data_IF_871337169713
#
_entry.id   IF_871337169713
#
_cell.length_a   1.000
_cell.length_b   1.000
_cell.length_c   1.000
_cell.angle_alpha   90.00
_cell.angle_beta   90.00
_cell.angle_gamma   90.00
#
_symmetry.space_group_name_H-M   'P 1'
#
loop_
_entity.id
_entity.type
_entity.pdbx_description
1 polymer ?
#
# COMPACT_ATOMS: atom_id res chain seq x y z
N UNK A 1 59.91 25.06 -55.98
CA UNK A 1 59.51 26.95 -56.58
C UNK A 1 57.99 26.82 -55.72
N UNK A 2 58.19 27.45 -55.12
CA UNK A 2 56.35 28.12 -54.16
C UNK A 2 56.20 26.99 -53.18
N UNK A 3 55.91 26.88 -52.35
CA UNK A 3 55.15 26.13 -50.97
C UNK A 3 54.28 26.87 -50.58
N UNK A 4 52.79 26.51 -50.53
CA UNK A 4 51.95 27.47 -50.21
C UNK A 4 51.06 26.67 -48.80
N UNK A 5 51.31 27.36 -47.65
CA UNK A 5 51.21 26.78 -46.42
C UNK A 5 49.63 27.31 -46.51
N UNK A 6 48.93 26.20 -46.12
CA UNK A 6 47.56 26.71 -45.65
C UNK A 6 46.96 26.05 -44.27
N UNK A 7 46.47 27.09 -43.60
CA UNK A 7 46.52 27.23 -42.05
C UNK A 7 44.88 25.91 -41.57
N UNK A 8 45.49 25.12 -40.89
CA UNK A 8 43.57 24.73 -40.33
C UNK A 8 43.83 25.55 -39.32
N UNK A 9 42.16 25.64 -39.57
CA UNK A 9 41.77 26.69 -38.16
C UNK A 9 40.80 25.07 -37.47
N UNK A 10 41.44 25.10 -36.17
CA UNK A 10 40.73 24.23 -35.40
C UNK A 10 39.84 24.81 -34.73
N UNK A 11 38.71 24.49 -35.37
CA UNK A 11 36.92 25.29 -34.59
C UNK A 11 37.00 24.19 -32.61
N UNK A 12 37.36 24.60 -32.12
CA UNK A 12 36.93 24.46 -30.24
C UNK A 12 35.67 24.46 -30.11
N UNK A 13 34.69 23.67 -30.34
CA UNK A 13 33.66 23.89 -29.50
C UNK A 13 33.67 23.56 -28.11
N UNK A 14 33.49 24.89 -27.46
CA UNK A 14 33.61 25.07 -26.23
C UNK A 14 31.65 24.58 -25.40
N UNK A 15 31.79 23.33 -25.06
CA UNK A 15 30.76 23.01 -24.41
C UNK A 15 30.53 23.60 -22.94
N UNK A 16 29.56 24.64 -23.32
CA UNK A 16 29.41 25.09 -21.79
C UNK A 16 28.52 24.01 -20.61
N UNK A 17 29.01 23.89 -20.16
CA UNK A 17 28.56 22.79 -19.31
C UNK A 17 28.06 24.21 -17.91
N UNK A 18 26.42 24.30 -18.09
CA UNK A 18 25.96 25.40 -16.99
C UNK A 18 26.40 24.64 -15.76
N UNK A 19 26.71 24.25 -14.85
CA UNK A 19 27.17 23.85 -13.45
C UNK A 19 26.45 25.32 -12.43
N UNK A 20 25.00 25.13 -12.68
CA UNK A 20 24.43 26.36 -11.36
C UNK A 20 25.10 25.73 -9.93
N UNK A 21 26.42 26.81 -10.16
CA UNK A 21 26.97 26.88 -8.77
C UNK A 21 27.02 28.09 -8.31
N UNK A 22 26.51 28.01 -6.75
CA UNK A 22 26.36 28.39 -6.01
C UNK A 22 27.47 29.38 -5.68
N UNK A 23 27.16 31.22 -5.86
CA UNK A 23 28.18 32.24 -6.02
C UNK A 23 28.50 32.67 -4.66
N UNK A 24 29.79 32.64 -4.41
CA UNK A 24 30.36 32.57 -3.13
C UNK A 24 29.92 34.19 -2.56
N UNK A 25 29.11 34.00 -1.59
CA UNK A 25 29.97 35.80 -0.90
C UNK A 25 30.80 36.25 -0.36
N UNK A 26 31.59 36.83 -0.86
CA UNK A 26 32.83 37.74 -0.29
C UNK A 26 32.80 38.37 1.07
N UNK A 27 32.78 37.98 2.50
CA UNK A 27 33.21 38.83 3.21
C UNK A 27 34.34 39.28 3.54
N UNK A 28 34.79 40.47 4.05
CA UNK A 28 36.30 40.88 3.82
C UNK A 28 36.26 41.03 5.90
N UNK A 29 37.16 40.49 6.18
CA UNK A 29 37.15 40.82 7.74
C UNK A 29 38.74 41.16 7.86
N UNK A 30 38.78 42.95 8.77
CA UNK A 30 39.75 42.93 8.62
C UNK A 30 40.66 43.41 10.27
N UNK A 31 41.47 41.90 10.07
CA UNK A 31 41.64 41.94 11.33
C UNK A 31 43.02 42.65 11.72
N UNK A 32 42.97 43.81 12.87
CA UNK A 32 44.35 44.36 13.04
C UNK A 32 45.19 43.98 14.35
N UNK A 33 46.45 43.29 13.46
CA UNK A 33 47.04 42.51 14.24
C UNK A 33 48.08 43.88 14.78
N UNK A 34 48.83 44.21 16.06
CA UNK A 34 49.64 45.04 16.74
C UNK A 34 51.12 44.63 16.00
N UNK A 35 51.02 45.46 15.16
CA UNK A 35 52.70 45.69 14.20
C UNK A 35 52.02 45.43 13.02
N UNK A 36 51.84 46.95 12.65
CA UNK A 36 51.90 48.13 11.05
C UNK A 36 51.97 46.81 10.11
N UNK A 37 51.07 45.99 9.92
CA UNK A 37 51.02 44.51 8.63
C UNK A 37 49.99 44.39 8.27
N UNK A 38 48.20 45.25 7.65
CA UNK A 38 47.43 44.64 7.64
C UNK A 38 47.45 43.41 6.70
N UNK A 39 47.26 42.51 7.20
CA UNK A 39 47.16 41.11 5.96
C UNK A 39 45.46 40.74 5.82
N UNK A 40 44.95 41.81 4.61
CA UNK A 40 43.57 40.59 4.50
C UNK A 40 43.31 39.67 3.76
N UNK A 41 43.08 38.54 4.71
CA UNK A 41 43.03 37.80 4.90
C UNK A 41 41.24 37.42 3.92
N UNK A 42 41.53 36.80 2.70
CA UNK A 42 40.02 36.37 1.87
C UNK A 42 39.22 35.22 3.01
N UNK A 43 38.39 35.19 3.68
CA UNK A 43 38.19 34.44 3.74
C UNK A 43 36.41 33.95 2.77
N UNK A 44 36.62 32.77 2.21
CA UNK A 44 35.75 32.56 1.70
C UNK A 44 34.44 31.78 2.57
N UNK A 45 33.26 32.61 3.32
CA UNK A 45 32.78 31.42 3.74
C UNK A 45 31.34 31.08 2.69
N UNK A 46 31.46 29.67 2.81
CA UNK A 46 30.54 29.04 1.83
C UNK A 46 29.38 29.04 2.43
N UNK A 47 28.30 30.03 2.21
CA UNK A 47 26.97 30.67 2.79
C UNK A 47 25.92 28.86 2.08
N UNK A 48 25.30 28.44 2.83
CA UNK A 48 25.03 27.10 2.61
C UNK A 48 24.02 27.81 1.18
N UNK A 49 23.77 27.31 0.16
CA UNK A 49 22.52 27.14 -0.97
C UNK A 49 21.54 27.46 -0.22
N UNK A 50 20.27 28.26 0.23
CA UNK A 50 19.07 28.24 0.32
C UNK A 50 18.79 27.61 -0.26
N UNK A 51 17.76 26.26 0.09
CA UNK A 51 17.35 25.18 -0.20
C UNK A 51 16.09 25.47 -1.02
N UNK A 52 15.78 25.64 -2.10
CA UNK A 52 14.50 26.02 -3.13
C UNK A 52 13.26 25.12 -2.32
N UNK A 53 12.22 25.43 -2.64
CA UNK A 53 10.99 24.91 -1.82
C UNK A 53 10.66 23.65 -3.15
N UNK A 54 10.41 22.60 -2.75
CA UNK A 54 10.44 21.33 -2.98
C UNK A 54 8.88 21.20 -3.49
N UNK A 55 8.52 21.02 -4.26
CA UNK A 55 6.67 20.10 -4.80
C UNK A 55 7.43 19.19 -4.82
N UNK A 56 6.56 17.58 -3.98
CA UNK A 56 6.49 16.42 -4.00
C UNK A 56 5.17 15.74 -4.83
N UNK A 57 4.73 15.61 -6.02
CA UNK A 57 3.54 15.10 -5.82
C UNK A 57 3.58 13.49 -5.47
N UNK A 58 2.38 13.26 -4.76
CA UNK A 58 1.90 12.02 -4.56
C UNK A 58 0.63 11.58 -5.11
N UNK A 59 1.19 10.44 -5.24
CA UNK A 59 -0.62 9.68 -6.43
C UNK A 59 -0.79 7.86 -5.57
N UNK A 60 -2.06 8.19 -4.72
CA UNK A 60 -2.84 6.94 -3.63
C UNK A 60 -3.85 6.45 -4.28
N UNK A 61 -4.75 5.74 -4.03
CA UNK A 61 -5.50 4.80 -4.02
C UNK A 61 -6.09 4.54 -2.53
N UNK A 62 -5.58 4.37 -1.50
CA UNK A 62 -6.04 3.84 -0.53
C UNK A 62 -7.08 5.04 0.74
N UNK A 63 -6.88 6.64 -0.02
CA UNK A 63 -7.38 7.63 0.57
C UNK A 63 -9.02 7.59 0.26
N UNK A 64 -9.33 7.02 0.94
CA UNK A 64 -11.47 7.08 0.87
C UNK A 64 -11.21 8.73 1.11
N UNK A 65 -12.50 9.02 1.19
CA UNK A 65 -12.90 10.81 1.43
C UNK A 65 -12.85 11.21 3.09
N UNK A 66 -12.95 9.71 3.92
CA UNK A 66 -12.80 9.67 5.21
C UNK A 66 -11.34 10.08 5.59
N UNK A 67 -10.61 9.34 5.20
CA UNK A 67 -9.30 8.94 5.33
C UNK A 67 -8.29 10.51 4.75
N UNK A 68 -8.86 10.77 3.68
CA UNK A 68 -8.30 12.42 3.05
C UNK A 68 -8.00 13.62 4.47
N UNK A 69 -8.50 13.51 5.38
CA UNK A 69 -8.53 14.34 6.72
C UNK A 69 -7.26 13.77 7.18
N UNK A 70 -7.55 12.47 7.59
CA UNK A 70 -5.69 11.83 8.13
C UNK A 70 -4.92 12.40 7.37
N UNK A 71 -4.84 12.10 6.06
CA UNK A 71 -3.67 12.07 4.84
C UNK A 71 -3.49 13.65 5.14
N UNK A 72 -4.10 14.85 5.26
CA UNK A 72 -4.09 16.37 5.37
C UNK A 72 -3.42 16.22 6.86
N UNK A 73 -3.42 15.81 7.63
CA UNK A 73 -2.72 15.95 9.42
C UNK A 73 -1.54 15.27 8.90
N UNK A 74 -1.16 14.27 8.32
CA UNK A 74 0.11 13.50 8.34
C UNK A 74 0.88 14.15 7.25
N UNK A 75 0.62 14.76 6.17
CA UNK A 75 1.24 16.26 5.41
C UNK A 75 1.99 17.44 6.26
N UNK A 76 0.68 17.98 6.86
CA UNK A 76 0.77 19.03 8.05
C UNK A 76 1.96 18.71 9.09
N UNK A 77 1.83 17.47 9.67
CA UNK A 77 3.16 17.15 10.68
C UNK A 77 4.66 16.89 9.68
N UNK A 78 4.35 16.58 8.62
CA UNK A 78 5.63 16.07 7.12
C UNK A 78 6.63 17.22 7.07
N UNK A 79 5.50 18.76 6.75
CA UNK A 79 6.05 19.87 6.16
C UNK A 79 6.13 20.75 7.38
N UNK A 80 5.57 20.14 8.92
CA UNK A 80 6.23 21.34 9.78
C UNK A 80 7.88 20.91 10.10
N UNK A 81 7.84 19.63 9.54
CA UNK A 81 9.50 18.84 10.29
C UNK A 81 10.24 19.27 8.82
N UNK A 82 9.83 19.53 7.73
CA UNK A 82 10.60 19.43 6.11
C UNK A 82 10.21 20.81 5.48
N UNK A 83 9.84 22.20 6.27
CA UNK A 83 9.71 23.00 5.47
C UNK A 83 9.41 23.82 4.23
N UNK A 84 10.78 22.88 3.54
CA UNK A 84 11.34 23.50 2.20
C UNK A 84 10.77 22.51 1.30
N UNK A 85 9.66 21.06 1.75
CA UNK A 85 9.22 20.10 0.99
C UNK A 85 7.80 20.14 0.78
N UNK A 86 7.02 20.14 0.29
CA UNK A 86 5.51 20.72 -0.42
C UNK A 86 4.89 18.78 -0.76
N UNK A 87 3.93 18.50 -0.18
CA UNK A 87 3.26 17.45 -0.65
C UNK A 87 1.87 17.59 -1.66
N UNK A 88 2.06 17.25 -2.72
CA UNK A 88 0.77 17.66 -3.65
C UNK A 88 -0.02 15.84 -3.89
N UNK A 89 -1.24 15.59 -2.93
CA UNK A 89 -1.81 14.62 -3.23
C UNK A 89 -2.90 14.59 -4.27
N UNK A 90 -2.89 13.50 -4.75
CA UNK A 90 -3.48 12.82 -6.06
C UNK A 90 -4.28 11.37 -5.71
N UNK A 91 -5.90 11.61 -5.84
CA UNK A 91 -6.21 10.25 -5.82
C UNK A 91 -7.16 10.02 -7.11
N UNK A 92 -7.36 8.53 -6.64
CA UNK A 92 -8.24 8.03 -8.03
C UNK A 92 -8.41 6.38 -7.22
N UNK A 93 -9.91 6.41 -7.55
CA UNK A 93 -10.36 4.81 -7.26
C UNK A 93 -9.53 3.82 -7.55
N UNK A 94 -9.72 2.43 -6.90
CA UNK A 94 -8.85 1.50 -6.75
C UNK A 94 -9.20 0.80 -8.50
N UNK A 95 -10.44 1.26 -9.19
CA UNK A 95 -10.27 0.05 -10.20
C UNK A 95 -9.60 1.13 -11.46
N UNK A 96 -9.91 2.29 -10.89
CA UNK A 96 -8.88 3.33 -12.46
C UNK A 96 -7.59 3.57 -11.83
N UNK A 97 -6.89 3.11 -11.02
CA UNK A 97 -5.72 3.76 -10.53
C UNK A 97 -4.62 3.25 -11.12
N UNK A 98 -4.15 2.05 -11.39
CA UNK A 98 -3.89 1.33 -12.18
C UNK A 98 -3.63 2.00 -14.18
N UNK A 99 -4.57 2.36 -14.38
CA UNK A 99 -4.64 2.50 -15.40
C UNK A 99 -4.13 3.82 -15.86
N UNK A 100 -4.85 4.55 -14.91
CA UNK A 100 -4.12 6.04 -14.89
C UNK A 100 -2.73 6.56 -14.83
N UNK A 101 -2.23 5.46 -13.89
CA UNK A 101 -1.36 5.41 -13.45
C UNK A 101 -0.14 4.71 -14.42
N UNK A 102 -0.10 4.06 -15.00
CA UNK A 102 0.20 3.31 -16.29
C UNK A 102 0.73 4.51 -17.38
N UNK A 103 -0.17 5.34 -17.73
CA UNK A 103 -0.67 5.82 -18.69
C UNK A 103 -0.09 7.40 -18.43
N UNK A 104 0.33 7.52 -17.21
CA UNK A 104 1.20 9.24 -16.76
C UNK A 104 2.90 8.92 -16.96
N UNK A 105 2.93 7.44 -16.45
CA UNK A 105 4.52 7.06 -16.62
C UNK A 105 4.36 7.02 -18.12
N UNK A 106 3.74 6.24 -18.80
CA UNK A 106 4.26 6.25 -20.48
C UNK A 106 4.12 7.86 -21.35
N UNK A 107 3.17 8.92 -20.52
CA UNK A 107 2.88 10.22 -21.66
C UNK A 107 4.42 10.92 -20.60
N UNK A 108 5.14 10.35 -19.54
CA UNK A 108 6.55 11.35 -19.32
C UNK A 108 5.89 12.53 -17.90
N UNK A 109 4.10 12.18 -17.62
CA UNK A 109 4.09 12.84 -16.55
C UNK A 109 3.28 11.83 -15.10
N UNK A 110 4.69 11.06 -15.11
CA UNK A 110 4.41 10.36 -13.71
C UNK A 110 4.41 11.13 -12.07
N UNK A 111 3.74 10.94 -11.52
CA UNK A 111 3.99 11.24 -10.21
C UNK A 111 5.27 11.18 -9.14
N UNK A 112 6.10 12.15 -8.53
CA UNK A 112 7.03 11.72 -7.74
C UNK A 112 7.00 10.16 -7.31
N UNK A 113 5.96 10.24 -6.20
CA UNK A 113 5.80 9.15 -5.17
C UNK A 113 4.30 8.34 -5.52
N UNK A 114 4.53 7.64 -5.55
CA UNK A 114 3.14 6.58 -5.57
C UNK A 114 3.26 5.28 -5.31
N UNK A 115 1.82 4.86 -4.35
CA UNK A 115 1.41 3.47 -3.97
C UNK A 115 1.28 2.50 -5.01
N UNK A 116 1.92 1.46 -4.71
CA UNK A 116 1.25 -0.15 -5.14
C UNK A 116 1.48 -1.05 -4.21
N UNK A 117 0.24 -1.73 -4.60
CA UNK A 117 -0.05 -3.36 -4.15
C UNK A 117 0.79 -4.13 -4.62
N UNK A 118 1.09 -5.15 -3.79
CA UNK A 118 1.95 -6.15 -4.37
C UNK A 118 1.86 -6.98 -5.69
N UNK A 119 0.87 -7.14 -6.00
CA UNK A 119 0.47 -7.54 -7.19
C UNK A 119 1.12 -6.79 -8.80
N UNK A 120 0.84 -5.28 -8.48
CA UNK A 120 1.12 -4.85 -9.46
C UNK A 120 2.94 -4.95 -9.17
N UNK A 121 3.35 -4.16 -8.21
CA UNK A 121 4.81 -4.07 -7.88
C UNK A 121 5.52 -4.96 -8.32
N UNK A 122 5.47 -6.12 -8.63
CA UNK A 122 6.39 -6.79 -9.70
C UNK A 122 6.57 -6.61 -11.28
N UNK A 123 5.07 -6.03 -11.55
CA UNK A 123 5.77 -5.70 -13.11
C UNK A 123 6.22 -4.16 -12.88
N UNK A 124 5.81 -3.70 -12.38
CA UNK A 124 7.11 -2.24 -12.40
C UNK A 124 8.63 -2.01 -11.85
N UNK A 125 8.33 -3.14 -11.24
CA UNK A 125 10.02 -3.30 -10.85
C UNK A 125 10.42 -3.99 -12.22
N UNK A 126 9.77 -5.04 -12.53
CA UNK A 126 10.53 -5.54 -14.02
C UNK A 126 10.55 -4.51 -15.42
N UNK A 127 9.75 -3.40 -15.54
CA UNK A 127 9.71 -2.52 -16.31
C UNK A 127 10.85 -1.25 -15.63
N UNK A 128 11.83 -1.14 -14.83
CA UNK A 128 12.70 -0.30 -14.17
C UNK A 128 12.15 1.15 -13.99
N UNK A 129 11.14 1.47 -13.18
CA UNK A 129 10.24 2.11 -13.47
C UNK A 129 10.49 3.06 -11.38
N UNK A 130 10.78 2.47 -11.01
CA UNK A 130 10.81 2.59 -9.57
C UNK A 130 12.40 2.49 -9.33
N UNK A 131 12.59 3.89 -8.72
CA UNK A 131 13.53 4.28 -7.96
C UNK A 131 13.96 3.19 -6.36
N UNK A 132 15.75 2.44 -6.53
CA UNK A 132 16.33 2.46 -5.97
C UNK A 132 16.22 2.85 -4.74
N UNK A 133 15.64 2.61 -3.33
CA UNK A 133 15.58 3.39 -2.31
C UNK A 133 17.49 2.88 -0.95
N UNK A 134 17.73 1.76 -1.26
CA UNK A 134 18.58 1.57 -1.03
C UNK A 134 19.37 2.58 -0.30
N UNK A 135 20.24 3.54 -1.50
CA UNK A 135 21.28 4.31 -1.56
C UNK A 135 20.89 5.51 -0.33
N UNK A 136 19.95 5.62 -0.24
CA UNK A 136 19.01 6.67 0.30
C UNK A 136 18.44 6.60 2.12
N UNK A 137 18.37 4.79 2.18
CA UNK A 137 18.63 4.64 3.51
C UNK A 137 19.64 4.02 4.26
N UNK A 138 20.87 4.09 3.27
CA UNK A 138 22.36 3.83 3.54
C UNK A 138 22.92 5.04 4.13
N UNK A 139 22.38 6.31 3.43
CA UNK A 139 22.80 7.62 4.09
C UNK A 139 22.47 8.28 4.85
N UNK A 140 21.18 7.54 5.54
CA UNK A 140 20.50 8.19 6.70
C UNK A 140 20.65 7.50 7.99
N UNK A 141 21.04 8.04 8.49
CA UNK A 141 21.31 7.45 9.91
C UNK A 141 20.16 6.91 10.68
N UNK A 142 18.97 7.72 10.29
CA UNK A 142 17.36 7.44 11.43
C UNK A 142 17.10 6.32 10.46
N UNK A 143 17.32 5.51 9.61
CA UNK A 143 16.71 5.12 9.06
C UNK A 143 17.01 3.81 9.65
N UNK A 144 16.32 2.67 9.85
CA UNK A 144 15.93 1.33 10.56
C UNK A 144 15.10 0.61 9.96
N UNK A 145 15.39 -0.25 8.95
CA UNK A 145 14.56 -1.60 8.71
C UNK A 145 14.38 -2.64 9.47
N UNK A 146 14.64 -2.43 10.77
CA UNK A 146 14.15 -3.83 11.85
C UNK A 146 12.89 -3.50 12.30
N UNK A 147 12.28 -1.96 11.69
CA UNK A 147 10.78 -1.15 12.81
C UNK A 147 10.11 -1.75 11.99
N UNK A 148 9.63 -2.51 10.48
CA UNK A 148 9.07 -3.03 9.81
C UNK A 148 9.27 -4.35 10.05
N UNK A 149 7.62 -5.12 9.53
CA UNK A 149 7.33 -6.83 9.40
C UNK A 149 8.59 -6.89 8.21
N UNK A 150 9.15 -8.27 8.72
CA UNK A 150 10.55 -8.08 7.56
C UNK A 150 10.00 -9.00 6.04
N UNK A 151 8.47 -9.54 6.39
CA UNK A 151 7.74 -10.56 5.37
C UNK A 151 6.93 -9.21 4.10
N UNK A 152 6.50 -7.90 5.18
CA UNK A 152 6.13 -7.06 4.23
C UNK A 152 7.57 -5.88 3.58
N UNK A 153 8.39 -5.91 4.32
CA UNK A 153 9.85 -5.33 3.59
C UNK A 153 10.24 -6.39 2.46
N UNK A 154 10.08 -7.12 2.31
CA UNK A 154 10.77 -8.13 1.80
C UNK A 154 9.82 -8.15 0.38
N UNK A 155 8.61 -7.94 0.55
CA UNK A 155 7.52 -7.96 -0.97
C UNK A 155 7.76 -7.10 -1.90
N UNK A 156 8.48 -5.78 -1.30
CA UNK A 156 8.89 -4.50 -2.00
C UNK A 156 10.58 -4.68 -2.43
N UNK A 157 11.18 -5.82 -2.11
CA UNK A 157 13.00 -6.26 -2.30
C UNK A 157 12.40 -7.17 -4.24
N UNK A 158 13.12 -6.05 -5.30
CA UNK A 158 12.94 -6.99 -6.29
C UNK A 158 14.64 -7.22 -6.40
N UNK A 159 15.32 -8.29 -6.90
CA UNK A 159 16.51 -8.35 -7.15
C UNK A 159 17.74 -8.04 -6.27
N UNK A 160 17.44 -7.67 -5.07
CA UNK A 160 18.13 -7.38 -3.95
C UNK A 160 18.37 -5.80 -3.98
N UNK A 161 17.35 -5.01 -4.58
CA UNK A 161 16.80 -3.47 -4.69
C UNK A 161 15.33 -3.85 -3.79
N UNK A 162 15.71 -2.86 -2.33
CA UNK A 162 14.42 -1.66 -2.15
C UNK A 162 14.05 -0.78 -3.14
N UNK A 163 12.86 -0.92 -3.69
CA UNK A 163 12.04 -0.47 -4.69
C UNK A 163 10.96 0.34 -4.36
N UNK A 164 10.48 0.18 -2.37
CA UNK A 164 9.41 0.59 -2.31
C UNK A 164 9.27 0.30 -0.68
N UNK A 165 8.92 1.37 0.73
CA UNK A 165 8.76 1.07 1.39
C UNK A 165 7.51 0.52 1.63
N UNK A 166 7.18 -0.61 2.72
CA UNK A 166 5.75 -0.89 3.06
C UNK A 166 5.22 0.21 4.05
N UNK A 167 3.82 0.59 3.58
CA UNK A 167 3.05 1.41 4.82
C UNK A 167 1.90 0.41 5.58
N UNK A 168 1.46 -0.32 4.47
CA UNK A 168 0.23 -1.46 5.39
C UNK A 168 0.42 -2.77 4.84
N UNK A 169 -0.32 -3.65 6.13
CA UNK A 169 -0.42 -4.99 5.19
C UNK A 169 -1.86 -5.25 5.73
N UNK A 170 -2.61 -6.23 5.29
CA UNK A 170 -3.81 -6.46 5.70
C UNK A 170 -4.04 -8.20 5.41
N UNK A 171 -5.32 -8.86 5.84
CA UNK A 171 -5.64 -10.27 5.56
C UNK A 171 -7.04 -9.99 5.13
N UNK A 172 -7.69 -11.00 4.57
CA UNK A 172 -8.79 -11.10 4.92
C UNK A 172 -9.42 -11.67 5.28
N UNK A 173 -11.09 -11.57 5.98
CA UNK A 173 -11.72 -11.61 6.85
C UNK A 173 -12.54 -12.24 6.22
N UNK A 174 -13.84 -13.14 7.04
CA UNK A 174 -15.46 -13.02 7.16
C UNK A 174 -15.96 -12.25 7.89
N UNK A 175 -16.56 -11.33 7.77
CA UNK A 175 -17.21 -10.48 8.36
C UNK A 175 -18.54 -10.82 8.53
N UNK A 176 -19.66 -10.82 9.71
CA UNK A 176 -20.91 -11.21 10.25
C UNK A 176 -21.62 -10.29 10.64
N UNK A 177 -23.19 -10.14 9.75
CA UNK A 177 -24.09 -9.33 10.83
C UNK A 177 -24.73 -10.32 11.77
N UNK A 178 -24.10 -9.77 13.11
CA UNK A 178 -24.42 -10.21 14.09
C UNK A 178 -26.19 -10.77 14.66
N UNK A 179 -27.08 -9.33 13.74
CA UNK A 179 -28.51 -9.15 14.13
C UNK A 179 -29.18 -10.04 13.36
N UNK A 180 -28.70 -10.62 12.06
CA UNK A 180 -29.10 -11.64 11.05
C UNK A 180 -28.80 -12.83 11.69
N UNK A 181 -27.85 -13.05 12.15
CA UNK A 181 -27.61 -14.13 12.86
C UNK A 181 -28.33 -14.90 14.04
N UNK A 182 -28.62 -13.42 15.02
CA UNK A 182 -29.47 -13.85 15.88
C UNK A 182 -30.91 -14.26 15.86
N UNK A 183 -31.41 -13.58 15.08
CA UNK A 183 -32.45 -13.51 14.51
C UNK A 183 -33.00 -14.63 13.78
N UNK A 184 -32.04 -15.38 12.95
CA UNK A 184 -32.46 -16.38 12.58
C UNK A 184 -31.91 -17.90 13.29
N UNK A 185 -31.44 -17.63 14.54
CA UNK A 185 -30.85 -18.83 15.46
C UNK A 185 -30.07 -19.30 15.17
N UNK A 186 -28.84 -18.39 14.18
CA UNK A 186 -27.41 -18.88 13.88
C UNK A 186 -26.71 -19.19 14.74
N UNK A 187 -25.60 -20.44 15.00
CA UNK A 187 -24.35 -19.59 15.48
C UNK A 187 -23.71 -18.46 14.82
N UNK A 188 -22.75 -18.05 15.36
CA UNK A 188 -21.66 -17.30 15.17
C UNK A 188 -20.69 -18.08 14.57
N UNK A 189 -19.94 -17.60 13.56
CA UNK A 189 -18.78 -18.12 12.61
C UNK A 189 -17.68 -18.88 13.58
N UNK A 190 -16.96 -19.44 13.94
CA UNK A 190 -16.32 -20.09 15.20
C UNK A 190 -14.76 -19.92 13.48
N UNK A 191 -13.54 -20.66 14.00
CA UNK A 191 -12.16 -20.21 13.54
C UNK A 191 -12.05 -21.59 12.53
N UNK A 192 -12.99 -22.37 12.53
CA UNK A 192 -12.07 -23.94 12.25
C UNK A 192 -13.86 -24.31 10.94
N UNK A 193 -14.35 -22.80 11.06
CA UNK A 193 -15.53 -23.24 9.66
C UNK A 193 -15.11 -23.32 8.41
N UNK A 194 -15.97 -23.63 7.58
CA UNK A 194 -15.50 -24.47 6.56
C UNK A 194 -16.76 -23.99 5.09
N UNK A 195 -16.59 -23.67 4.42
CA UNK A 195 -17.53 -22.90 3.16
C UNK A 195 -19.05 -23.65 2.66
N UNK A 196 -19.02 -25.23 3.58
CA UNK A 196 -20.12 -25.90 3.83
C UNK A 196 -20.78 -24.90 4.68
N UNK A 197 -20.23 -24.65 5.98
CA UNK A 197 -20.91 -24.11 7.20
C UNK A 197 -21.13 -22.80 6.72
N UNK A 198 -20.56 -21.85 5.71
CA UNK A 198 -21.04 -20.89 5.78
C UNK A 198 -22.35 -20.95 4.39
N UNK A 199 -21.94 -21.86 3.64
CA UNK A 199 -23.13 -22.00 3.03
C UNK A 199 -24.72 -22.89 4.18
N UNK A 200 -25.04 -23.18 4.59
CA UNK A 200 -25.92 -24.05 6.05
C UNK A 200 -26.11 -22.85 6.80
N UNK A 201 -25.35 -22.03 6.86
CA UNK A 201 -25.73 -20.41 7.58
C UNK A 201 -26.36 -19.58 6.78
N UNK A 202 -26.01 -19.44 5.53
CA UNK A 202 -26.41 -18.36 4.55
C UNK A 202 -27.94 -18.72 4.14
N UNK A 203 -28.08 -20.21 3.92
CA UNK A 203 -30.02 -20.70 3.80
C UNK A 203 -30.45 -19.75 5.38
N UNK A 204 -30.01 -20.57 6.69
CA UNK A 204 -30.83 -20.12 7.62
C UNK A 204 -31.15 -19.07 7.97
N UNK A 205 -29.84 -17.89 7.65
CA UNK A 205 -30.24 -16.62 7.64
C UNK A 205 -31.45 -16.16 6.60
N UNK A 206 -31.35 -16.62 5.46
CA UNK A 206 -32.36 -16.11 4.54
C UNK A 206 -33.33 -16.63 4.77
N UNK A 207 -33.68 -17.73 5.18
CA UNK A 207 -35.05 -18.37 5.60
C UNK A 207 -35.57 -17.32 6.80
N UNK A 208 -34.64 -16.92 7.58
CA UNK A 208 -35.51 -16.05 8.80
C UNK A 208 -35.27 -14.54 8.47
N UNK A 209 -34.77 -14.46 7.19
CA UNK A 209 -34.67 -12.88 6.64
C UNK A 209 -34.90 -12.37 5.60
N UNK A 210 -36.52 -12.41 5.06
CA UNK A 210 -36.67 -12.53 3.96
C UNK A 210 -36.44 -11.83 2.61
N UNK A 211 -35.64 -10.54 3.15
CA UNK A 211 -35.06 -9.85 2.30
C UNK A 211 -33.12 -9.53 2.51
N UNK A 212 -32.67 -10.69 3.15
CA UNK A 212 -31.23 -10.82 3.41
C UNK A 212 -30.78 -11.47 2.44
N UNK A 213 -29.72 -11.70 2.23
CA UNK A 213 -28.72 -12.57 1.56
C UNK A 213 -27.96 -13.40 2.55
N UNK A 214 -27.11 -14.62 2.04
CA UNK A 214 -26.09 -15.31 3.41
C UNK A 214 -25.04 -15.02 2.85
N UNK A 215 -24.36 -14.46 2.22
CA UNK A 215 -23.51 -14.58 1.74
C UNK A 215 -22.72 -13.50 0.75
N UNK A 216 -21.72 -12.96 0.56
CA UNK A 216 -20.89 -12.12 -0.92
C UNK A 216 -19.81 -12.58 -0.22
N UNK A 217 -18.88 -13.27 -1.74
CA UNK A 217 -17.52 -13.37 -1.52
C UNK A 217 -17.50 -13.06 -3.61
N UNK A 218 -16.54 -12.20 -3.38
CA UNK A 218 -16.11 -11.98 -4.94
C UNK A 218 -15.59 -12.68 -5.69
N UNK A 219 -16.18 -12.87 -6.98
CA UNK A 219 -15.57 -14.32 -8.11
C UNK A 219 -14.57 -12.99 -8.99
N UNK A 220 -13.32 -13.57 -8.09
CA UNK A 220 -12.37 -12.60 -8.79
C UNK A 220 -10.98 -13.46 -8.43
N UNK A 221 -9.65 -13.32 -9.24
CA UNK A 221 -8.36 -14.16 -9.49
C UNK A 221 -7.77 -14.59 -7.81
N UNK A 222 -8.09 -12.90 -6.59
CA UNK A 222 -7.53 -13.44 -5.14
C UNK A 222 -8.36 -14.25 -4.55
N UNK A 223 -9.97 -14.72 -4.94
CA UNK A 223 -11.06 -15.29 -4.05
C UNK A 223 -10.51 -17.03 -5.05
N UNK A 224 -10.11 -16.70 -5.65
CA UNK A 224 -9.80 -18.01 -6.91
C UNK A 224 -8.39 -18.68 -6.12
N UNK A 225 -7.47 -17.82 -6.18
CA UNK A 225 -6.05 -18.11 -5.49
C UNK A 225 -5.96 -18.39 -4.20
N UNK A 226 -6.57 -17.74 -3.29
CA UNK A 226 -6.80 -18.03 -1.78
C UNK A 226 -7.36 -19.44 -1.89
N UNK A 227 -8.86 -20.04 -2.57
CA UNK A 227 -9.27 -21.00 -2.30
C UNK A 227 -8.69 -22.33 -3.10
N UNK A 228 -7.77 -22.13 -4.03
CA UNK A 228 -6.70 -22.73 -4.62
C UNK A 228 -5.77 -23.23 -3.32
N UNK A 229 -5.20 -22.08 -3.17
CA UNK A 229 -4.38 -22.65 -1.52
C UNK A 229 -4.88 -23.49 -0.52
N UNK A 230 -5.77 -23.22 -0.31
CA UNK A 230 -7.05 -23.68 0.87
C UNK A 230 -6.90 -25.37 0.47
N UNK A 231 -7.29 -25.62 -1.04
CA UNK A 231 -7.52 -27.34 -1.52
C UNK A 231 -5.96 -27.43 -2.10
N UNK A 232 -4.77 -27.17 -1.39
CA UNK A 232 -3.42 -27.83 -2.20
C UNK A 232 -3.60 -27.68 -3.56
N UNK A 233 -4.22 -27.04 -4.34
CA UNK A 233 -4.27 -26.63 -5.78
C UNK A 233 -2.86 -25.55 -6.22
N UNK A 234 -1.77 -26.36 -7.00
CA UNK A 234 -0.41 -25.91 -7.48
C UNK A 234 -1.10 -25.66 -8.74
N UNK A 235 -0.97 -24.28 -9.05
CA UNK A 235 -0.65 -23.85 -10.22
C UNK A 235 0.12 -24.17 -11.64
N UNK A 236 1.48 -24.32 -11.09
CA UNK A 236 2.64 -25.31 -12.09
C UNK A 236 3.56 -25.87 -11.45
N UNK A 237 3.56 -27.04 -11.99
CA UNK A 237 4.89 -28.24 -11.60
C UNK A 237 6.15 -27.36 -10.93
N UNK A 238 6.79 -27.90 -10.07
CA UNK A 238 8.01 -27.68 -9.51
C UNK A 238 9.18 -26.70 -9.94
N UNK A 239 8.75 -27.19 -11.51
CA UNK A 239 9.97 -26.30 -12.37
C UNK A 239 9.62 -25.72 -13.32
N UNK A 240 8.18 -24.77 -12.84
CA UNK A 240 7.17 -23.96 -13.48
C UNK A 240 6.92 -23.75 -14.71
N UNK A 241 7.16 -25.11 -15.82
CA UNK A 241 7.58 -25.35 -16.89
C UNK A 241 6.01 -26.09 -17.62
N UNK A 242 5.28 -26.40 -16.47
CA UNK A 242 3.99 -26.72 -16.76
C UNK A 242 3.04 -26.27 -16.10
N UNK A 243 1.56 -26.05 -16.73
CA UNK A 243 0.14 -25.29 -16.01
C UNK A 243 -0.74 -26.09 -15.37
N UNK A 244 -0.81 -26.59 -14.20
CA UNK A 244 -2.12 -27.43 -13.42
C UNK A 244 -3.23 -27.06 -13.25
N UNK A 245 -3.71 -25.92 -13.82
CA UNK A 245 -5.28 -25.40 -13.37
C UNK A 245 -6.43 -26.33 -13.59
N UNK A 246 -6.29 -27.61 -14.20
CA UNK A 246 -6.95 -28.24 -14.53
C UNK A 246 -6.91 -29.80 -13.72
N UNK A 247 -6.23 -29.57 -12.68
CA UNK A 247 -5.96 -30.77 -11.78
C UNK A 247 -7.06 -30.60 -11.09
N UNK A 248 -7.83 -31.57 -10.31
CA UNK A 248 -8.82 -32.15 -10.08
C UNK A 248 -8.96 -31.06 -8.27
N UNK A 249 -7.84 -31.19 -7.61
CA UNK A 249 -7.56 -30.15 -6.64
C UNK A 249 -7.96 -28.52 -6.93
N UNK A 250 -7.47 -27.77 -8.30
CA UNK A 250 -7.44 -26.86 -9.00
C UNK A 250 -9.07 -26.44 -9.20
N UNK A 251 -9.92 -27.67 -9.78
CA UNK A 251 -11.48 -27.83 -10.36
C UNK A 251 -12.40 -27.50 -9.13
N UNK A 252 -11.93 -28.25 -7.80
CA UNK A 252 -12.71 -28.38 -6.82
C UNK A 252 -12.82 -27.17 -5.93
N UNK A 253 -11.07 -25.87 -6.27
CA UNK A 253 -11.58 -24.77 -5.49
C UNK A 253 -12.40 -23.62 -6.47
N UNK A 254 -12.34 -24.14 -7.72
CA UNK A 254 -13.37 -23.27 -8.52
C UNK A 254 -15.03 -23.79 -8.15
N UNK A 255 -15.00 -24.63 -8.13
CA UNK A 255 -15.90 -25.03 -7.79
C UNK A 255 -16.74 -24.56 -6.60
N UNK A 256 -16.18 -24.85 -5.34
CA UNK A 256 -16.22 -24.16 -4.25
C UNK A 256 -16.63 -22.18 -4.17
N UNK A 257 -15.68 -21.81 -5.03
CA UNK A 257 -16.37 -20.38 -5.34
C UNK A 257 -17.59 -20.07 -5.96
N UNK A 258 -17.30 -20.63 -7.23
CA UNK A 258 -19.18 -20.78 -7.97
C UNK A 258 -20.67 -21.87 -6.92
N UNK A 259 -20.16 -22.58 -5.65
CA UNK A 259 -21.12 -22.88 -5.19
C UNK A 259 -21.98 -21.95 -4.38
N UNK A 260 -21.93 -20.93 -3.72
CA UNK A 260 -21.94 -19.68 -3.18
C UNK A 260 -23.39 -19.61 -4.06
N UNK A 261 -23.12 -19.22 -5.34
CA UNK A 261 -24.04 -19.03 -6.52
C UNK A 261 -24.92 -19.81 -6.79
N UNK A 262 -24.60 -21.15 -7.15
CA UNK A 262 -25.49 -22.29 -7.50
C UNK A 262 -26.58 -22.66 -6.54
N UNK A 263 -25.94 -22.86 -5.05
CA UNK A 263 -26.70 -22.73 -3.57
C UNK A 263 -27.86 -21.75 -3.34
N UNK A 264 -27.69 -20.14 -4.39
CA UNK A 264 -28.14 -19.47 -3.99
C UNK A 264 -28.26 -19.24 -2.69
N UNK A 265 -27.29 -19.23 -1.92
CA UNK A 265 -26.86 -18.24 -1.10
C UNK A 265 -25.63 -16.57 -0.90
N UNK A 266 -25.61 -16.36 -2.06
CA UNK A 266 -24.74 -15.49 -2.97
C UNK A 266 -25.86 -14.60 -4.01
N UNK A 267 -26.23 -12.97 -3.62
CA UNK A 267 -26.49 -12.72 -5.24
C UNK A 267 -26.16 -12.68 -6.33
N UNK A 268 -25.88 -12.68 -7.43
CA UNK A 268 -25.15 -12.00 -8.96
C UNK A 268 -25.25 -11.42 -8.98
N UNK A 269 -24.39 -10.34 -9.80
CA UNK A 269 -23.98 -9.02 -10.08
C UNK A 269 -25.31 -8.82 -10.56
N UNK A 270 -26.63 -9.33 -11.72
CA UNK A 270 -27.46 -8.40 -11.59
C UNK A 270 -28.50 -8.10 -10.62
N UNK A 271 -28.55 -9.12 -9.57
CA UNK A 271 -29.46 -9.05 -8.26
C UNK A 271 -28.69 -7.74 -7.53
N UNK A 272 -27.52 -7.67 -7.76
CA UNK A 272 -26.99 -6.46 -6.97
C UNK A 272 -27.12 -5.23 -7.60
N UNK A 273 -27.86 -5.10 -8.41
CA UNK A 273 -27.84 -3.80 -9.09
C UNK A 273 -26.86 -3.11 -9.39
N UNK A 274 -25.78 -3.12 -9.18
CA UNK A 274 -24.89 -2.51 -9.73
C UNK A 274 -24.64 -1.27 -7.78
N UNK A 275 -25.36 -1.81 -6.87
CA UNK A 275 -24.03 -1.66 -5.52
C UNK A 275 -22.96 -2.52 -5.31
N UNK A 276 -22.51 -2.38 -4.58
CA UNK A 276 -20.67 -2.82 -4.34
C UNK A 276 -21.30 -3.93 -2.97
N UNK A 277 -19.98 -4.73 -2.65
CA UNK A 277 -20.68 -5.38 -1.76
C UNK A 277 -20.30 -5.14 -0.35
N UNK A 278 -19.76 -3.62 0.06
CA UNK A 278 -19.21 -3.27 0.83
C UNK A 278 -20.95 -2.61 1.27
N UNK A 279 -21.37 -1.66 0.41
CA UNK A 279 -23.34 -0.90 0.36
C UNK A 279 -23.78 -2.18 0.78
N UNK A 280 -23.93 -3.07 0.25
CA UNK A 280 -24.60 -4.37 0.58
C UNK A 280 -24.74 -4.93 2.13
N UNK A 281 -23.52 -4.66 2.60
CA UNK A 281 -23.19 -5.04 4.10
C UNK A 281 -23.78 -3.60 4.96
N UNK A 282 -23.50 -2.74 4.55
CA UNK A 282 -23.75 -1.11 4.74
C UNK A 282 -25.28 -1.09 5.16
N UNK A 283 -26.25 -2.07 4.18
CA UNK A 283 -27.62 -2.19 4.32
C UNK A 283 -28.29 -2.92 5.41
N UNK A 284 -27.18 -3.78 5.46
CA UNK A 284 -27.70 -4.67 6.78
C UNK A 284 -28.59 -5.81 6.23
N UNK A 285 -28.48 -6.48 4.74
CA UNK A 285 -29.49 -7.26 4.08
C UNK A 285 -28.07 -8.34 3.91
N UNK A 286 -27.03 -7.98 4.27
CA UNK A 286 -25.97 -9.65 3.70
C UNK A 286 -25.83 -9.46 5.08
N UNK A 287 -26.01 -11.36 5.51
CA UNK A 287 -25.64 -11.76 6.47
C UNK A 287 -23.97 -12.31 6.97
N UNK A 288 -23.07 -12.15 5.67
CA UNK A 288 -21.79 -12.42 5.65
C UNK A 288 -21.16 -11.88 4.34
N UNK A 289 -20.31 -11.24 4.43
CA UNK A 289 -19.00 -10.57 3.88
C UNK A 289 -18.01 -10.87 3.54
N UNK A 290 -16.95 -11.55 2.39
CA UNK A 290 -15.45 -11.96 2.33
C UNK A 290 -14.84 -10.53 2.13
N UNK A 291 -14.01 -9.98 2.85
CA UNK A 291 -13.28 -8.77 2.88
C UNK A 291 -12.55 -8.58 3.73
N UNK A 292 -11.51 -7.54 3.30
CA UNK A 292 -10.12 -7.01 4.18
C UNK A 292 -10.46 -6.33 5.17
N UNK A 293 -9.52 -6.10 5.95
CA UNK A 293 -9.13 -4.99 7.30
C UNK A 293 -9.98 -3.22 6.64
N UNK A 294 -9.20 -2.90 5.47
CA UNK A 294 -10.18 -1.61 4.59
C UNK A 294 -11.64 -1.32 4.73
N UNK A 295 -11.91 -2.15 5.18
CA UNK A 295 -13.61 -2.10 5.15
C UNK A 295 -14.23 -1.62 6.93
N UNK A 296 -13.16 -1.31 7.60
CA UNK A 296 -13.75 -1.23 9.38
C UNK A 296 -13.67 0.07 9.79
N UNK A 297 -13.29 1.22 9.19
CA UNK A 297 -13.84 2.21 8.77
C UNK A 297 -14.86 2.81 8.06
N UNK A 298 -15.19 2.35 7.40
CA UNK A 298 -16.52 2.03 6.41
C UNK A 298 -17.68 1.13 7.15
N UNK A 299 -17.46 0.42 8.23
CA UNK A 299 -18.62 -0.20 8.97
C UNK A 299 -18.60 -0.10 10.38
N UNK A 300 -17.68 1.08 10.54
CA UNK A 300 -17.67 1.78 12.02
C UNK A 300 -19.20 2.14 12.42
N UNK A 301 -19.96 2.94 11.36
CA UNK A 301 -21.29 3.86 11.76
C UNK A 301 -22.15 2.62 11.41
N UNK A 302 -22.19 1.09 10.93
CA UNK A 302 -23.16 0.90 11.18
C UNK A 302 -24.44 1.00 11.90
N UNK A 303 -25.53 0.57 11.49
CA UNK A 303 -26.57 0.65 12.47
C UNK A 303 -27.13 -0.78 12.99
N UNK A 304 -26.50 -1.66 12.86
CA UNK A 304 -26.53 -3.39 13.35
C UNK A 304 -25.32 -3.77 14.03
N UNK A 305 -25.05 -4.78 14.95
CA UNK A 305 -23.82 -5.45 15.41
C UNK A 305 -23.70 -6.63 14.18
N UNK A 306 -21.95 -5.98 14.23
CA UNK A 306 -21.04 -7.03 13.25
C UNK A 306 -19.68 -7.45 14.35
N UNK A 307 -19.08 -8.38 13.60
CA UNK A 307 -17.90 -8.44 13.78
C UNK A 307 -17.23 -9.48 12.82
N UNK A 308 -15.97 -9.94 13.24
CA UNK A 308 -15.69 -10.80 12.00
C UNK A 308 -14.50 -12.28 12.59
N UNK A 309 -14.44 -12.86 11.50
CA UNK A 309 -13.70 -14.26 11.99
C UNK A 309 -12.70 -14.20 11.06
N UNK A 310 -11.66 -15.40 10.94
CA UNK A 310 -10.82 -15.91 10.44
C UNK A 310 -11.63 -16.27 8.70
N UNK A 311 -11.06 -16.64 8.05
CA UNK A 311 -11.92 -17.10 6.84
C UNK A 311 -12.34 -18.49 6.67
N UNK A 312 -12.98 -18.77 6.35
CA UNK A 312 -13.85 -20.20 6.48
C UNK A 312 -12.33 -21.10 5.43
N UNK A 313 -12.25 -22.49 5.70
CA UNK A 313 -11.10 -23.61 5.17
C UNK A 313 -11.75 -24.17 4.16
N UNK A 314 -10.81 -25.14 3.80
CA UNK A 314 -11.16 -26.52 3.04
C UNK A 314 -10.26 -27.49 3.51
N UNK A 315 -9.56 -28.16 2.39
CA UNK A 315 -8.65 -28.71 3.01
C UNK A 315 -7.49 -28.65 4.17
N UNK A 316 -7.21 -26.97 4.10
CA UNK A 316 -6.34 -25.97 5.04
C UNK A 316 -7.13 -24.74 5.10
N UNK A 317 -6.31 -23.60 6.09
CA UNK A 317 -6.97 -22.81 5.82
C UNK A 317 -5.83 -21.96 4.80
N UNK A 318 -5.87 -20.76 4.73
CA UNK A 318 -5.59 -19.67 3.67
C UNK A 318 -5.88 -18.38 3.43
N UNK A 319 -5.50 -17.56 3.99
CA UNK A 319 -5.85 -15.88 3.13
C UNK A 319 -5.15 -15.51 2.70
N UNK A 320 -5.32 -14.48 1.52
CA UNK A 320 -4.65 -13.04 0.97
C UNK A 320 -3.85 -12.65 1.74
N UNK A 321 -2.51 -12.37 1.61
CA UNK A 321 -1.78 -11.35 2.22
C UNK A 321 -1.54 -10.36 1.40
N UNK A 322 -2.09 -8.94 1.57
CA UNK A 322 -1.94 -8.11 1.02
C UNK A 322 -1.18 -6.94 1.93
N UNK A 323 -0.36 -6.20 0.90
CA UNK A 323 0.21 -4.98 1.49
C UNK A 323 0.72 -4.23 0.57
N UNK A 324 0.44 -3.28 0.71
CA UNK A 324 0.83 -1.86 -0.10
C UNK A 324 2.23 -1.39 0.14
N UNK A 325 2.83 -0.90 -0.68
CA UNK A 325 3.67 -0.09 -0.60
C UNK A 325 4.42 1.53 -1.15
N UNK A 326 4.71 2.47 -0.82
CA UNK A 326 4.68 3.53 -1.29
C UNK A 326 6.45 4.08 -2.34
N UNK A 327 5.98 3.84 -3.06
CA UNK A 327 7.30 3.81 -4.64
C UNK A 327 7.33 4.95 -4.68
N UNK A 328 8.81 5.76 -5.08
CA UNK A 328 9.34 6.53 -5.91
C UNK A 328 9.69 6.24 -7.37
N UNK A 329 9.07 7.54 -7.92
CA UNK A 329 9.41 7.23 -9.62
C UNK A 329 10.85 7.30 -10.10
N UNK A 330 11.41 6.37 -10.70
CA UNK A 330 13.13 6.06 -10.69
C UNK A 330 13.44 7.67 -11.61
N UNK A 331 12.35 8.75 -12.49
CA UNK A 331 12.81 9.34 -13.12
C UNK A 331 12.50 10.87 -12.71
N UNK A 332 12.04 10.79 -11.58
CA UNK A 332 11.74 12.40 -10.64
C UNK A 332 13.57 13.03 -10.39
N UNK A 333 13.62 14.16 -10.27
CA UNK A 333 14.30 14.71 -10.11
C UNK A 333 13.62 15.40 -8.31
N UNK A 334 13.34 15.27 -7.65
CA UNK A 334 13.02 15.10 -6.79
C UNK A 334 13.38 13.83 -5.73
N UNK A 335 13.93 13.41 -6.48
CA UNK A 335 14.40 11.66 -5.16
C UNK A 335 14.75 11.82 -3.73
N UNK A 336 15.83 13.21 -3.50
CA UNK A 336 15.87 13.15 -1.91
C UNK A 336 14.44 13.30 -1.06
N UNK A 337 13.41 14.28 -1.39
CA UNK A 337 12.64 14.52 -1.09
C UNK A 337 11.26 13.98 -1.37
N UNK A 338 11.24 12.99 -2.16
CA UNK A 338 10.63 11.82 -2.43
C UNK A 338 10.96 10.69 -1.49
N UNK A 339 12.25 10.55 -1.32
CA UNK A 339 12.62 9.35 0.18
C UNK A 339 12.27 10.16 1.35
N UNK A 340 12.48 11.10 1.89
CA UNK A 340 11.58 11.66 2.74
C UNK A 340 10.59 11.59 3.91
N UNK A 341 10.07 11.85 2.14
CA UNK A 341 8.16 11.56 2.23
C UNK A 341 7.93 10.06 2.40
N UNK A 342 8.40 9.14 1.49
CA UNK A 342 8.17 8.29 1.65
C UNK A 342 8.39 7.30 3.28
N UNK A 343 9.85 7.35 3.52
CA UNK A 343 10.41 7.24 5.11
C UNK A 343 9.07 7.54 6.33
N UNK A 344 8.73 8.74 5.98
CA UNK A 344 7.97 9.22 7.14
C UNK A 344 6.63 8.71 7.10
N UNK A 345 6.30 8.76 6.14
CA UNK A 345 4.81 8.41 5.57
C UNK A 345 4.39 6.88 6.47
N UNK A 346 5.71 5.81 5.91
CA UNK A 346 5.71 4.43 6.30
C UNK A 346 6.24 4.11 7.79
N UNK A 347 7.17 4.91 8.60
CA UNK A 347 8.12 4.71 9.52
C UNK A 347 7.17 5.75 10.81
N UNK A 348 7.02 6.92 10.49
CA UNK A 348 7.16 7.71 11.82
C UNK A 348 5.85 7.49 12.68
N UNK A 349 6.18 7.77 13.56
CA UNK A 349 5.53 6.99 15.20
C UNK A 349 3.89 7.80 15.10
N UNK A 350 3.86 9.08 14.64
CA UNK A 350 2.49 9.73 14.72
C UNK A 350 2.17 9.21 13.13
N UNK A 351 2.20 8.28 12.20
CA UNK A 351 1.56 8.12 11.36
C UNK A 351 1.27 6.54 11.54
N UNK A 352 1.39 6.17 12.12
CA UNK A 352 1.27 4.71 13.11
C UNK A 352 -0.34 4.75 13.36
N UNK A 353 0.29 5.63 14.54
CA UNK A 353 -0.80 6.14 15.50
C UNK A 353 -2.07 6.92 14.84
N UNK A 354 -2.30 7.80 13.68
CA UNK A 354 -3.31 8.19 13.03
C UNK A 354 -3.56 7.16 11.90
N UNK A 355 -2.97 6.30 11.45
CA UNK A 355 -3.56 5.03 11.11
C UNK A 355 -4.59 3.65 11.49
N UNK A 356 -3.87 3.64 13.12
CA UNK A 356 -4.75 2.83 13.95
C UNK A 356 -6.11 3.80 14.68
N UNK A 357 -5.71 5.16 14.97
CA UNK A 357 -6.94 5.74 15.57
C UNK A 357 -8.31 5.88 14.58
N UNK A 358 -7.68 6.12 13.27
CA UNK A 358 -9.07 5.94 12.27
C UNK A 358 -9.41 4.97 11.25
N UNK A 359 -8.93 3.74 12.55
CA UNK A 359 -9.16 2.56 11.41
C UNK A 359 -8.53 2.47 10.20
N UNK A 360 -7.84 2.97 10.09
CA UNK A 360 -7.41 2.86 8.25
C UNK A 360 -6.01 2.13 7.67
N UNK A 361 -6.57 0.91 7.93
CA UNK A 361 -5.37 -0.10 7.69
C UNK A 361 -4.45 -0.24 8.76
N UNK A 362 -3.97 -1.45 9.04
CA UNK A 362 -2.08 -1.51 9.94
C UNK A 362 -1.31 -1.50 9.37
N UNK A 363 -0.38 -0.37 10.06
CA UNK A 363 1.41 0.53 10.12
C UNK A 363 1.61 -0.80 9.88
N UNK A 364 2.33 -1.30 8.77
CA UNK A 364 3.59 -2.21 7.74
C UNK A 364 4.88 -2.36 9.10
N UNK A 365 4.52 -2.22 10.79
CA UNK A 365 5.63 -1.82 11.86
C UNK A 365 5.31 -2.89 12.58
N UNK A 366 6.34 -3.25 13.11
CA UNK A 366 6.58 -4.44 14.28
C UNK A 366 6.72 -3.93 15.38
N UNK A 367 5.58 -3.04 16.22
CA UNK A 367 5.71 -2.72 17.08
C UNK A 367 4.80 -3.20 18.41
N UNK A 368 5.36 -3.82 18.93
CA UNK A 368 4.34 -4.59 20.18
C UNK A 368 3.01 -3.23 20.44
N UNK A 369 2.72 -2.04 20.77
CA UNK A 369 2.26 -0.73 21.54
C UNK A 369 0.99 -0.65 20.13
N UNK A 370 1.42 -0.62 19.35
CA UNK A 370 0.72 -0.71 18.12
C UNK A 370 -0.06 -2.10 17.97
N UNK A 371 0.33 -2.66 18.19
CA UNK A 371 -0.68 -4.10 18.30
C UNK A 371 -1.70 -4.04 19.54
N UNK A 372 -1.16 -3.85 20.42
CA UNK A 372 -2.06 -3.46 21.85
C UNK A 372 -3.17 -2.03 21.49
N UNK A 373 -3.21 -1.42 20.78
CA UNK A 373 -3.57 0.03 20.42
C UNK A 373 -4.67 -0.47 19.22
N UNK A 374 -4.55 -1.12 18.26
CA UNK A 374 -5.14 -1.67 17.43
C UNK A 374 -5.60 -2.75 18.22
N UNK A 375 -6.05 -3.92 19.02
CA UNK A 375 -6.63 -4.61 19.13
C UNK A 375 -7.81 -4.29 20.14
N UNK A 376 -7.27 -3.05 20.88
CA UNK A 376 -8.23 -2.29 22.40
C UNK A 376 -9.40 -1.41 21.35
N UNK A 377 -9.72 -1.42 19.56
CA UNK A 377 -10.20 -0.73 19.44
C UNK A 377 -12.17 -1.77 19.06
N UNK A 378 -13.04 -1.21 19.24
CA UNK A 378 -14.65 -1.84 18.62
C UNK A 378 -15.01 -0.51 17.90
N UNK A 379 -16.12 -1.53 17.02
CA UNK A 379 -15.83 -2.62 16.55
C UNK A 379 -14.99 -3.15 15.19
N UNK A 380 -14.41 -4.40 14.75
CA UNK A 380 -14.94 -5.03 15.69
C UNK A 380 -14.49 -5.62 17.16
N UNK A 381 -15.09 -6.90 17.92
CA UNK A 381 -14.83 -6.90 18.84
C UNK A 381 -13.89 -8.12 18.61
N UNK A 382 -13.73 -9.00 17.65
CA UNK A 382 -12.84 -10.17 17.76
C UNK A 382 -11.40 -9.46 16.61
N UNK A 383 -10.49 -8.17 16.67
CA UNK A 383 -9.86 -7.34 15.73
C UNK A 383 -8.47 -9.03 15.87
N UNK A 384 -8.27 -9.68 16.88
CA UNK A 384 -7.20 -10.71 16.81
C UNK A 384 -7.62 -11.34 16.02
N UNK A 385 -8.42 -12.07 15.47
CA UNK A 385 -8.83 -12.44 14.03
C UNK A 385 -7.55 -12.47 12.84
N UNK A 386 -7.48 -10.87 12.95
CA UNK A 386 -6.69 -10.57 11.82
C UNK A 386 -5.53 -11.03 11.91
N UNK A 387 -4.98 -11.12 13.53
CA UNK A 387 -3.58 -11.47 13.23
C UNK A 387 -3.42 -13.35 13.39
N UNK A 388 -4.45 -13.76 14.11
CA UNK A 388 -4.54 -15.10 13.59
C UNK A 388 -4.56 -15.51 12.40
N UNK A 389 -5.17 -14.69 11.29
CA UNK A 389 -4.77 -15.68 9.99
C UNK A 389 -3.43 -15.02 9.21
N UNK A 390 -2.53 -14.33 10.07
CA UNK A 390 -1.45 -13.88 9.33
C UNK A 390 -0.76 -15.56 9.54
N UNK A 391 -1.26 -16.47 10.43
CA UNK A 391 -0.61 -17.79 10.56
C UNK A 391 -0.75 -18.49 9.16
N UNK A 392 -1.79 -18.69 8.36
CA UNK A 392 -2.18 -18.97 7.19
C UNK A 392 -2.74 -18.13 5.75
N UNK A 393 -1.61 -17.12 6.45
CA UNK A 393 -1.79 -15.72 4.72
C UNK A 393 -0.33 -16.46 3.99
N UNK A 394 -0.81 -16.35 2.61
CA UNK A 394 -0.29 -16.80 1.25
C UNK A 394 0.39 -15.71 0.53
#
# INVERSE_FOLDING_TARGET
MKKIFTPVIALVLLASIFIAGCTPETIIETVIVTEEVVVEKEVIVEVPAEEEDVTVTYFTFSAAPDHLEDLDEMISIFEAENPKIHIEVQTASYDDYFTKLQTRIAGGDAPDVFELNYESFVSYAAKGVLLNLEPFAQADPDYDASIYYQRALDAFNYKGMQLGLPETFSTVMLYYNQDLFDSAGVAYPAADWTWDDVIVAGKSIMEGNDDAWGIHSSIHFWEFYKKAAQNNCQFFNEDQTEVLLTSPECVVALETMISLLDEGVMPTNAEMGGISDGDLFISGDLGMLVSGIWMFSAFEENSFNWDIQVEPGMATQATPFFANAVNVFAGTQNAEAAYKWVKFFTSDPAMAEIRIDSAWELPALNNPDYVVGYLSQSPPENRQAVFDSLEYAI
#
